data_IF_794163103341
#
_entry.id   IF_794163103341
#
_cell.length_a   1.000
_cell.length_b   1.000
_cell.length_c   1.000
_cell.angle_alpha   90.00
_cell.angle_beta   90.00
_cell.angle_gamma   90.00
#
_symmetry.space_group_name_H-M   'P 1'
#
loop_
_entity.id
_entity.type
_entity.pdbx_description
1 polymer ?
#
# COMPACT_ATOMS: atom_id res chain seq x y z
N UNK A 1 -7.91 -11.68 20.46
CA UNK A 1 -6.59 -11.40 20.77
C UNK A 1 -6.20 -10.34 20.36
N UNK A 2 -5.28 -9.12 20.79
CA UNK A 2 -4.74 -8.11 20.27
C UNK A 2 -3.76 -8.35 19.46
N UNK A 3 -3.25 -7.30 18.42
CA UNK A 3 -2.33 -7.36 17.42
C UNK A 3 -0.64 -7.41 18.88
N UNK A 4 0.25 -8.23 18.00
CA UNK A 4 1.22 -8.77 18.31
C UNK A 4 1.78 -7.13 18.13
N UNK A 5 2.80 -7.03 19.02
CA UNK A 5 3.69 -6.01 19.44
C UNK A 5 4.48 -5.65 17.99
N UNK A 6 5.26 -6.70 17.86
CA UNK A 6 6.07 -6.30 16.39
C UNK A 6 5.42 -6.61 15.37
N UNK A 7 3.93 -6.70 15.06
CA UNK A 7 3.04 -6.41 14.39
C UNK A 7 2.37 -4.79 14.13
N UNK A 8 3.32 -4.38 15.22
CA UNK A 8 2.60 -2.69 15.10
C UNK A 8 4.17 -1.86 14.42
N UNK A 9 4.08 -1.24 13.65
CA UNK A 9 5.28 -0.33 13.92
C UNK A 9 4.99 1.55 14.16
N UNK A 10 5.18 1.49 15.51
CA UNK A 10 4.67 2.81 16.21
C UNK A 10 5.31 4.12 15.60
N UNK A 11 4.68 5.09 15.23
CA UNK A 11 5.41 6.06 14.39
C UNK A 11 6.22 6.12 13.33
N UNK A 12 5.68 5.67 12.75
CA UNK A 12 6.43 5.13 11.33
C UNK A 12 6.76 6.04 10.32
N UNK A 13 5.39 7.25 10.36
CA UNK A 13 5.80 8.56 9.50
C UNK A 13 5.23 9.52 10.67
N UNK A 14 6.33 10.92 10.71
CA UNK A 14 6.20 11.83 11.80
C UNK A 14 5.94 13.22 10.96
N UNK A 15 5.12 14.20 10.53
CA UNK A 15 4.33 15.05 9.89
C UNK A 15 4.27 16.52 10.61
N UNK A 16 4.54 16.21 11.96
CA UNK A 16 4.68 16.95 13.20
C UNK A 16 5.94 18.13 12.92
N UNK A 17 5.66 19.81 12.79
CA UNK A 17 6.87 19.96 13.13
C UNK A 17 8.20 20.01 13.58
N UNK A 18 7.96 18.93 14.50
CA UNK A 18 9.20 18.46 15.71
C UNK A 18 10.15 17.95 14.97
N UNK A 19 9.86 17.27 13.55
CA UNK A 19 9.84 15.63 13.03
C UNK A 19 11.10 16.23 12.12
N UNK A 20 12.35 15.78 12.03
CA UNK A 20 13.66 15.72 11.37
C UNK A 20 13.88 14.62 10.77
N UNK A 21 12.95 13.16 10.56
CA UNK A 21 13.56 12.44 10.02
C UNK A 21 12.60 11.66 8.56
N UNK A 22 12.49 12.47 7.76
CA UNK A 22 11.42 12.20 6.48
C UNK A 22 11.82 10.63 6.05
N UNK A 23 13.07 10.51 5.13
CA UNK A 23 13.09 9.39 4.32
C UNK A 23 13.93 8.37 4.82
N UNK A 24 14.39 8.51 5.97
CA UNK A 24 14.83 6.97 6.87
C UNK A 24 13.34 6.41 7.23
N UNK A 25 12.45 7.18 7.38
CA UNK A 25 11.24 6.66 8.27
C UNK A 25 10.43 5.84 6.71
N UNK A 26 10.35 6.39 6.07
CA UNK A 26 9.50 5.64 4.77
C UNK A 26 10.22 4.50 4.52
N UNK A 27 11.63 4.58 4.43
CA UNK A 27 12.51 3.38 3.86
C UNK A 27 12.37 2.22 5.32
N UNK A 28 12.39 2.41 6.46
CA UNK A 28 11.82 1.63 7.34
C UNK A 28 10.57 1.23 7.24
N UNK A 29 9.62 1.93 7.23
CA UNK A 29 8.28 1.98 6.90
C UNK A 29 8.21 0.24 5.84
N UNK A 30 8.82 0.29 4.43
CA UNK A 30 9.09 -0.06 3.57
C UNK A 30 9.47 -1.37 3.78
N UNK A 31 10.48 -1.43 4.56
CA UNK A 31 11.44 -2.84 5.10
C UNK A 31 10.08 -3.45 6.11
N UNK A 32 9.58 -3.04 7.18
CA UNK A 32 8.47 -3.15 8.26
C UNK A 32 7.35 -4.23 7.55
N UNK A 33 6.54 -3.50 6.07
CA UNK A 33 5.77 -3.66 5.69
C UNK A 33 6.24 -5.13 5.09
N UNK A 34 7.08 -5.15 4.44
CA UNK A 34 8.03 -6.64 3.38
C UNK A 34 8.50 -7.80 4.58
N UNK A 35 8.91 -7.15 6.22
CA UNK A 35 9.13 -8.26 6.70
C UNK A 35 8.00 -9.07 7.65
N UNK A 36 6.86 -8.18 7.19
CA UNK A 36 5.38 -9.01 8.25
C UNK A 36 5.01 -9.35 7.27
N UNK A 37 4.58 -9.25 5.48
CA UNK A 37 4.73 -10.03 4.58
C UNK A 37 5.09 -10.73 4.91
N UNK A 38 6.37 -11.31 5.08
CA UNK A 38 7.54 -12.35 4.89
C UNK A 38 6.96 -13.42 6.28
N UNK A 39 6.17 -13.24 7.17
CA UNK A 39 5.66 -13.89 8.06
C UNK A 39 4.72 -14.35 7.95
N UNK A 40 3.31 -14.53 6.52
CA UNK A 40 2.46 -15.04 5.88
C UNK A 40 2.90 -16.35 6.49
N UNK A 41 1.50 -17.42 6.70
CA UNK A 41 1.39 -18.80 7.10
C UNK A 41 -0.11 -18.85 6.67
N UNK A 42 -0.15 -19.64 5.87
CA UNK A 42 -1.35 -20.68 5.57
C UNK A 42 -2.51 -21.00 7.16
N UNK A 43 -3.70 -20.41 6.65
CA UNK A 43 -4.34 -20.43 8.09
C UNK A 43 -4.57 -19.86 8.75
N UNK A 44 -3.90 -18.72 8.65
CA UNK A 44 -3.63 -17.47 9.65
C UNK A 44 -5.61 -16.72 10.52
N UNK A 45 -5.95 -17.07 11.02
CA UNK A 45 -7.16 -16.39 11.60
C UNK A 45 -7.14 -15.01 12.60
N UNK A 46 -8.25 -14.41 12.52
CA UNK A 46 -7.91 -13.27 13.79
C UNK A 46 -7.06 -12.18 13.41
N UNK A 47 -6.36 -11.66 14.31
CA UNK A 47 -5.64 -10.65 14.38
C UNK A 47 -4.32 -11.06 13.62
N UNK A 48 -3.74 -12.31 13.52
CA UNK A 48 -3.27 -12.55 13.66
C UNK A 48 -2.67 -12.73 11.93
N UNK A 49 -3.39 -12.19 11.09
CA UNK A 49 -3.87 -12.02 9.78
C UNK A 49 -2.84 -10.24 9.43
N UNK A 50 -2.83 -9.35 10.42
CA UNK A 50 -2.86 -8.39 9.93
C UNK A 50 -1.38 -7.52 10.79
N UNK A 51 -1.07 -6.61 10.05
CA UNK A 51 -0.32 -5.56 10.76
C UNK A 51 -0.22 -4.27 10.83
N UNK A 52 0.17 -3.15 11.77
CA UNK A 52 -0.50 -1.92 11.43
C UNK A 52 0.84 -1.13 11.46
N UNK A 53 0.55 0.08 11.03
CA UNK A 53 1.57 1.33 10.69
C UNK A 53 0.70 2.49 11.10
N UNK A 54 1.20 3.12 12.69
CA UNK A 54 0.92 4.05 13.38
C UNK A 54 1.53 5.26 12.57
N UNK A 55 0.69 6.18 12.23
CA UNK A 55 1.15 7.99 11.40
C UNK A 55 0.87 8.46 11.96
N UNK A 56 1.95 9.48 12.77
CA UNK A 56 1.88 10.89 13.49
C UNK A 56 1.44 11.83 12.19
N UNK A 57 -0.12 12.20 12.16
CA UNK A 57 -0.08 13.90 11.50
C UNK A 57 0.13 15.04 11.77
N UNK A 58 0.12 15.10 13.35
CA UNK A 58 0.86 16.23 14.28
C UNK A 58 0.49 16.01 15.78
N UNK A 59 1.16 16.80 16.20
CA UNK A 59 0.69 17.07 17.86
C UNK A 59 -0.58 16.20 18.51
N UNK A 60 -1.76 16.01 17.64
CA UNK A 60 -2.85 15.49 17.98
C UNK A 60 -4.03 14.53 17.39
N UNK A 61 -2.94 14.68 15.98
CA UNK A 61 -3.97 13.84 15.18
C UNK A 61 -2.71 12.69 15.05
N UNK A 62 -3.66 10.84 14.92
CA UNK A 62 -3.04 9.67 14.11
C UNK A 62 -3.19 9.13 13.23
N UNK A 63 -3.12 8.22 12.46
CA UNK A 63 -4.12 7.08 11.50
C UNK A 63 -3.44 5.99 12.21
N UNK A 64 -4.08 5.08 11.94
CA UNK A 64 -3.42 3.51 11.99
C UNK A 64 -3.67 2.88 10.84
N UNK A 65 -2.82 2.29 9.82
CA UNK A 65 -2.87 2.13 8.92
C UNK A 65 -2.86 0.39 8.87
N UNK A 66 -4.01 -0.55 8.82
CA UNK A 66 -4.16 -1.85 8.54
C UNK A 66 -4.10 -2.34 7.49
N UNK A 67 -2.89 -3.84 7.56
CA UNK A 67 -2.20 -4.17 6.35
C UNK A 67 -2.81 -5.93 6.27
N UNK A 68 -3.22 -6.54 5.05
CA UNK A 68 -2.91 -8.02 5.31
C UNK A 68 -1.89 -8.92 5.34
N UNK A 69 -1.58 -9.56 5.38
CA UNK A 69 -0.38 -10.10 5.57
C UNK A 69 -0.41 -11.40 4.66
N UNK A 70 -1.77 -11.86 3.82
CA UNK A 70 -1.75 -12.75 3.04
C UNK A 70 -1.28 -11.57 1.35
N UNK A 71 -1.55 -11.10 1.24
CA UNK A 71 -1.35 -10.32 0.21
C UNK A 71 -0.81 -8.31 0.33
N UNK A 72 -0.42 -7.97 1.72
CA UNK A 72 -0.15 -6.82 1.79
C UNK A 72 -1.24 -5.98 2.02
N UNK A 73 -1.88 -5.57 1.28
CA UNK A 73 -3.25 -4.96 0.86
C UNK A 73 -3.97 -4.08 2.51
N UNK A 74 -3.62 -2.83 1.82
CA UNK A 74 -4.19 -1.84 2.95
C UNK A 74 -5.77 -1.70 3.04
N UNK A 75 -6.00 -3.01 4.34
CA UNK A 75 -7.95 -3.16 4.68
C UNK A 75 -8.49 -2.25 5.07
N UNK A 76 -8.06 -0.88 5.36
CA UNK A 76 -8.68 -0.01 6.44
C UNK A 76 -7.50 0.78 7.30
N UNK A 77 -8.42 1.61 8.13
CA UNK A 77 -8.00 2.60 8.81
C UNK A 77 -8.52 2.79 10.35
N UNK A 78 -7.81 3.05 11.44
CA UNK A 78 -8.08 3.64 12.53
C UNK A 78 -7.91 5.20 12.97
N UNK A 79 -8.61 5.87 13.90
CA UNK A 79 -7.72 7.71 13.85
C UNK A 79 -7.98 7.51 15.21
N UNK A 80 -6.36 8.40 15.82
CA UNK A 80 -6.04 8.63 17.19
C UNK A 80 -6.41 7.81 18.30
N UNK A 81 -5.87 6.37 17.96
CA UNK A 81 -5.56 5.32 18.83
C UNK A 81 -7.42 4.60 19.30
N UNK A 82 -8.28 5.18 18.37
CA UNK A 82 -9.59 4.84 18.77
C UNK A 82 -10.00 3.58 18.02
N UNK A 83 -11.25 3.13 18.28
CA UNK A 83 -11.59 1.86 17.62
C UNK A 83 -12.64 1.37 16.26
N UNK A 84 -12.65 3.13 15.82
CA UNK A 84 -13.90 3.07 14.70
C UNK A 84 -12.64 2.74 13.73
N UNK A 85 -13.28 2.25 13.01
CA UNK A 85 -12.92 1.23 11.62
C UNK A 85 -13.85 1.46 10.39
N UNK A 86 -12.73 2.47 9.60
CA UNK A 86 -12.97 2.34 8.03
C UNK A 86 -12.65 1.00 7.27
N UNK A 87 -13.41 0.21 6.58
CA UNK A 87 -12.55 -0.81 5.83
C UNK A 87 -12.57 0.13 4.40
N UNK A 88 -11.58 -0.95 3.61
CA UNK A 88 -11.31 -1.05 2.15
C UNK A 88 -11.81 -2.51 1.48
N UNK A 89 -12.57 -2.51 0.30
CA UNK A 89 -13.47 -3.36 0.24
C UNK A 89 -13.61 -3.88 -0.95
N UNK A 90 -13.26 -4.71 -1.39
CA UNK A 90 -13.22 -5.31 -2.62
C UNK A 90 -15.27 -5.54 -3.16
N UNK A 91 -15.53 -5.70 -4.67
CA UNK A 91 -17.08 -6.48 -4.28
C UNK A 91 -17.98 -7.11 -3.84
N UNK A 92 -16.86 -8.07 -3.55
CA UNK A 92 -17.25 -9.50 -3.37
C UNK A 92 -17.87 -8.89 -1.56
N UNK A 93 -16.85 -8.62 -0.91
CA UNK A 93 -17.00 -8.41 0.48
C UNK A 93 -18.17 -7.36 0.85
N UNK A 94 -18.39 -5.91 -0.19
CA UNK A 94 -18.89 -5.24 0.06
C UNK A 94 -20.50 -5.78 0.10
N UNK A 95 -20.14 -7.07 -1.01
CA UNK A 95 -21.76 -7.98 -0.60
C UNK A 95 -22.27 -8.52 0.12
N UNK A 96 -20.94 -9.08 1.30
CA UNK A 96 -21.44 -9.56 2.42
C UNK A 96 -22.01 -9.01 3.40
N UNK A 97 -22.51 -9.88 3.97
CA UNK A 97 -23.52 -9.33 5.75
C UNK A 97 -22.84 -8.37 6.40
N UNK A 98 -23.36 -7.73 7.85
CA UNK A 98 -22.73 -7.33 8.50
C UNK A 98 -21.41 -8.61 9.84
N UNK A 99 -22.27 -9.41 9.57
CA UNK A 99 -21.21 -10.51 10.23
C UNK A 99 -19.96 -10.61 9.59
N UNK A 100 -20.31 -11.28 8.30
CA UNK A 100 -19.01 -11.42 7.65
C UNK A 100 -18.24 -10.79 7.38
N UNK A 101 -18.16 -9.26 7.36
CA UNK A 101 -17.62 -7.98 7.34
C UNK A 101 -16.50 -8.02 8.83
N UNK A 102 -17.45 -8.38 9.65
CA UNK A 102 -16.93 -8.46 11.06
C UNK A 102 -15.63 -9.23 11.06
N UNK A 103 -16.03 -10.40 10.70
CA UNK A 103 -14.94 -11.43 10.79
C UNK A 103 -13.36 -10.88 9.64
N UNK A 104 -13.55 -9.93 8.87
CA UNK A 104 -12.87 -9.40 7.78
C UNK A 104 -11.77 -8.08 8.43
N UNK A 105 -11.93 -7.83 9.77
CA UNK A 105 -11.41 -6.43 10.53
C UNK A 105 -10.71 -7.09 11.57
N UNK A 106 -9.63 -6.06 11.89
CA UNK A 106 -9.28 -6.49 13.18
C UNK A 106 -9.89 -6.99 14.51
N UNK A 107 -9.94 -7.85 15.40
CA UNK A 107 -10.80 -7.93 16.55
C UNK A 107 -10.84 -6.82 17.43
N UNK A 108 -11.85 -6.19 18.12
CA UNK A 108 -12.40 -5.24 19.30
C UNK A 108 -12.79 -3.63 18.12
N UNK A 109 -12.69 -4.02 16.99
CA UNK A 109 -12.92 -2.80 16.52
C UNK A 109 -14.49 -2.76 16.11
N UNK A 110 -14.92 -1.20 15.74
CA UNK A 110 -16.31 -1.11 15.23
C UNK A 110 -16.06 -0.64 14.10
N UNK A 111 -17.00 -2.00 13.00
CA UNK A 111 -16.78 -1.23 11.61
C UNK A 111 -18.05 -0.12 11.52
N UNK A 112 -17.26 0.93 10.71
CA UNK A 112 -18.15 2.23 10.22
C UNK A 112 -18.33 2.13 8.88
N UNK A 113 -19.75 2.52 8.65
CA UNK A 113 -20.23 2.54 6.99
C UNK A 113 -20.64 4.27 6.67
N UNK A 114 -19.81 4.83 5.58
CA UNK A 114 -19.88 6.11 5.32
C UNK A 114 -21.57 5.97 4.28
N UNK A 115 -21.52 7.11 3.95
CA UNK A 115 -22.41 7.18 2.67
C UNK A 115 -22.48 6.02 1.72
N UNK A 116 -21.64 5.44 1.12
CA UNK A 116 -20.42 4.34 0.59
C UNK A 116 -19.68 4.00 0.72
N UNK A 117 -19.51 2.06 1.26
CA UNK A 117 -18.07 1.62 1.59
C UNK A 117 -16.91 1.84 0.72
N UNK A 118 -16.12 2.27 1.10
CA UNK A 118 -14.19 3.31 0.30
C UNK A 118 -14.30 1.40 -0.16
N UNK A 119 -14.01 1.48 -1.72
CA UNK A 119 -13.32 0.92 -2.92
C UNK A 119 -12.04 0.08 -2.38
N UNK A 120 -11.66 -0.77 -2.50
CA UNK A 120 -10.16 -1.38 -2.24
C UNK A 120 -9.12 -0.87 -4.12
N UNK A 121 -10.29 -1.45 -4.85
CA UNK A 121 -10.05 -1.54 -6.33
C UNK A 121 -9.18 -0.05 -6.97
N UNK A 122 -8.53 -0.18 -7.06
CA UNK A 122 -7.55 1.14 -8.04
C UNK A 122 -8.97 2.15 -9.01
N UNK A 123 -9.15 3.11 -8.63
CA UNK A 123 -10.59 3.43 -9.84
C UNK A 123 -9.73 4.50 -10.77
N UNK A 124 -10.80 4.96 -12.00
CA UNK A 124 -10.36 5.59 -13.04
C UNK A 124 -9.16 7.09 -12.05
N UNK A 125 -8.35 7.60 -12.56
CA UNK A 125 -7.76 8.87 -11.58
C UNK A 125 -6.37 8.98 -10.38
N UNK A 126 -6.80 6.77 -10.09
CA UNK A 126 -5.63 6.90 -8.57
C UNK A 126 -4.47 6.33 -8.94
N UNK A 127 -4.19 7.10 -10.35
CA UNK A 127 -2.76 7.58 -11.20
C UNK A 127 -2.38 8.80 -11.40
N UNK A 128 -2.90 9.54 -11.07
CA UNK A 128 -2.73 11.48 -11.80
C UNK A 128 -1.78 11.80 -10.54
N UNK A 129 -1.46 11.44 -9.39
CA UNK A 129 -1.03 12.40 -8.55
C UNK A 129 0.87 11.80 -8.30
N UNK A 130 1.14 12.63 -8.25
CA UNK A 130 2.40 12.99 -8.16
C UNK A 130 2.70 12.03 -6.89
N UNK A 131 3.16 11.27 -6.73
CA UNK A 131 3.59 10.58 -5.14
C UNK A 131 4.88 11.43 -4.39
N UNK A 132 4.84 12.31 -3.23
CA UNK A 132 5.35 12.88 -2.47
C UNK A 132 5.14 12.87 -1.36
N UNK A 133 5.92 13.97 -0.04
CA UNK A 133 5.82 13.99 1.16
C UNK A 133 4.34 14.70 1.36
N UNK A 134 4.07 15.85 0.53
CA UNK A 134 2.81 16.68 0.63
C UNK A 134 1.67 15.51 0.48
N UNK A 135 1.88 14.97 -0.75
CA UNK A 135 0.61 14.01 -1.57
C UNK A 135 0.33 13.34 -0.19
N UNK A 136 1.07 12.15 0.16
CA UNK A 136 1.26 11.59 2.09
C UNK A 136 0.42 12.05 2.91
N UNK A 137 0.71 13.18 3.09
CA UNK A 137 0.68 14.06 4.14
C UNK A 137 -1.10 14.56 3.97
N UNK A 138 -1.22 15.39 3.14
CA UNK A 138 -2.81 15.51 2.75
C UNK A 138 -3.76 14.60 2.17
N UNK A 139 -3.51 13.29 1.86
CA UNK A 139 -4.26 12.09 1.75
C UNK A 139 -4.67 11.32 2.78
N UNK A 140 -3.31 11.38 4.21
CA UNK A 140 -3.45 10.67 5.48
C UNK A 140 -4.30 11.99 6.23
N UNK A 141 -4.37 13.00 6.23
CA UNK A 141 -5.52 13.93 6.53
C UNK A 141 -6.33 13.84 6.05
N UNK A 142 -7.11 13.46 4.46
CA UNK A 142 -8.21 13.63 4.18
C UNK A 142 -8.83 12.20 4.90
N UNK A 143 -7.89 10.98 4.75
CA UNK A 143 -8.40 9.67 5.83
C UNK A 143 -8.95 9.83 7.27
N UNK A 144 -8.43 10.94 7.65
CA UNK A 144 -8.68 10.85 8.97
C UNK A 144 -9.96 11.83 9.45
N UNK A 145 -9.78 12.93 8.51
CA UNK A 145 -11.06 13.87 8.82
C UNK A 145 -12.31 13.16 8.20
N UNK A 146 -12.46 12.25 7.00
CA UNK A 146 -13.57 11.50 6.65
C UNK A 146 -13.54 10.23 7.37
N UNK A 147 -12.97 9.24 8.30
CA UNK A 147 -13.64 8.69 9.60
C UNK A 147 -14.22 9.38 10.76
N UNK A 148 -13.55 10.54 10.61
CA UNK A 148 -13.98 11.41 11.75
C UNK A 148 -15.67 12.01 11.69
N UNK A 149 -15.95 12.17 10.40
CA UNK A 149 -16.86 12.65 9.80
C UNK A 149 -17.70 11.48 10.06
N UNK A 150 -17.82 10.03 9.73
CA UNK A 150 -18.18 9.00 9.22
C UNK A 150 -19.23 8.92 11.01
N UNK A 151 -17.97 8.89 12.01
CA UNK A 151 -18.30 8.21 13.04
C UNK A 151 -19.24 9.69 13.91
N UNK A 152 -19.07 10.84 13.78
CA UNK A 152 -20.02 12.69 13.91
C UNK A 152 -21.36 12.15 13.17
N UNK A 153 -21.35 11.43 12.17
CA UNK A 153 -22.94 11.00 11.77
C UNK A 153 -22.91 12.28 10.19
N UNK A 154 -21.79 13.20 9.98
CA UNK A 154 -22.05 14.16 9.34
C UNK A 154 -21.48 13.76 7.75
N UNK A 155 -21.66 14.50 7.37
CA UNK A 155 -21.84 14.46 5.33
C UNK A 155 -20.79 13.91 4.80
N UNK A 156 -20.15 13.29 4.60
CA UNK A 156 -18.75 12.43 4.24
C UNK A 156 -18.33 12.89 2.59
N UNK A 157 -17.21 12.50 2.71
CA UNK A 157 -16.57 12.79 1.35
C UNK A 157 -15.63 11.30 0.64
N UNK A 158 -17.04 10.12 0.27
CA UNK A 158 -16.44 8.70 0.10
C UNK A 158 -15.08 8.99 -1.50
N UNK A 159 -15.72 9.77 -1.98
CA UNK A 159 -15.04 9.36 -3.51
C UNK A 159 -13.45 10.39 -2.98
N UNK A 160 -13.25 11.00 -1.90
CA UNK A 160 -11.99 12.08 -1.70
C UNK A 160 -11.18 10.64 -0.66
N UNK A 161 -12.07 10.12 0.42
CA UNK A 161 -11.28 9.28 0.73
C UNK A 161 -10.85 8.31 -0.05
N UNK A 162 -11.68 7.11 -1.31
CA UNK A 162 -11.07 6.41 -1.63
C UNK A 162 -9.52 6.99 -2.72
N UNK A 163 -10.10 8.12 -3.22
CA UNK A 163 -8.58 8.44 -4.11
C UNK A 163 -7.54 8.41 -3.16
N UNK A 164 -7.91 9.35 -1.41
CA UNK A 164 -6.72 9.25 -0.73
C UNK A 164 -6.16 7.87 -0.25
N UNK A 165 -7.25 6.62 -0.16
CA UNK A 165 -6.61 5.65 0.59
C UNK A 165 -5.95 4.75 -0.92
N UNK A 166 -5.96 4.78 -2.29
CA UNK A 166 -5.15 4.31 -3.21
C UNK A 166 -4.23 5.23 -3.19
N UNK A 167 -3.70 6.09 -3.32
CA UNK A 167 -2.69 6.50 -3.25
C UNK A 167 -1.71 6.54 -2.30
N UNK A 168 -2.14 6.50 -0.69
CA UNK A 168 -1.37 5.37 0.29
C UNK A 168 -1.17 4.21 0.01
N UNK A 169 -2.05 3.68 -0.01
CA UNK A 169 -1.50 2.02 -1.03
C UNK A 169 -0.49 2.13 -1.62
N UNK A 170 -0.21 3.10 -2.70
CA UNK A 170 0.25 3.13 -3.68
C UNK A 170 1.80 3.24 -3.47
N UNK A 171 2.01 4.33 -2.27
CA UNK A 171 3.06 4.77 -1.30
C UNK A 171 3.46 3.91 -0.13
N UNK A 172 2.97 3.09 -0.14
CA UNK A 172 3.12 2.13 0.99
C UNK A 172 3.08 0.61 0.88
N UNK A 173 2.48 -0.28 0.46
CA UNK A 173 1.96 -1.45 0.15
C UNK A 173 2.75 -1.69 -1.43
N UNK A 174 2.30 -0.42 -2.63
CA UNK A 174 2.66 -1.05 -3.94
C UNK A 174 4.43 -0.50 -3.30
N UNK A 175 4.91 0.10 -2.92
CA UNK A 175 6.58 0.59 -2.97
C UNK A 175 7.13 -1.27 -1.95
N UNK A 176 6.43 -1.19 -1.20
CA UNK A 176 6.89 -2.70 -0.41
C UNK A 176 7.01 -3.89 -1.79
N UNK A 177 6.60 -3.86 -2.79
CA UNK A 177 6.06 -4.76 -3.16
C UNK A 177 7.19 -4.41 -5.20
N UNK A 178 7.35 -3.23 -5.09
CA UNK A 178 7.57 -2.94 -6.60
C UNK A 178 9.28 -2.44 -6.42
N UNK A 179 10.20 -2.85 -6.04
CA UNK A 179 11.24 -2.43 -4.94
C UNK A 179 12.33 -1.32 -5.97
N UNK A 180 12.56 -1.40 -7.37
CA UNK A 180 12.95 -0.24 -8.13
C UNK A 180 11.72 0.99 -8.49
N UNK A 181 10.59 0.74 -7.96
CA UNK A 181 9.57 2.22 -7.44
C UNK A 181 10.16 2.74 -6.23
N UNK A 182 10.10 1.95 -5.45
CA UNK A 182 10.34 2.07 -4.15
C UNK A 182 11.64 2.93 -3.73
N UNK A 183 13.12 2.57 -4.71
CA UNK A 183 14.26 2.96 -4.60
C UNK A 183 14.00 4.26 -4.88
N UNK A 184 13.60 4.56 -6.27
CA UNK A 184 13.35 5.89 -6.66
C UNK A 184 12.34 7.15 -6.02
N UNK A 185 11.49 6.43 -5.21
CA UNK A 185 10.25 6.34 -4.55
C UNK A 185 11.06 7.23 -3.13
N UNK A 186 12.20 6.62 -2.42
CA UNK A 186 12.83 7.29 -1.05
C UNK A 186 13.77 7.87 -1.21
N UNK A 187 14.77 7.95 -2.58
CA UNK A 187 15.93 8.85 -3.26
C UNK A 187 14.81 10.22 -3.41
N UNK A 188 13.53 10.31 -4.00
CA UNK A 188 12.93 11.58 -4.58
C UNK A 188 12.72 12.28 -2.99
N UNK A 189 11.84 11.13 -2.61
CA UNK A 189 11.58 11.68 -1.12
C UNK A 189 12.46 12.51 -0.22
N UNK A 190 13.44 11.73 0.17
CA UNK A 190 14.84 12.88 0.25
C UNK A 190 14.94 14.02 -0.27
N UNK A 191 15.18 14.19 -1.41
CA UNK A 191 15.25 15.25 -2.03
C UNK A 191 14.23 16.47 -2.35
N UNK A 192 13.14 16.13 -1.35
CA UNK A 192 11.82 16.69 -1.55
C UNK A 192 11.32 17.01 -2.75
N UNK A 193 11.50 15.83 -4.11
CA UNK A 193 11.13 15.31 -5.34
C UNK A 193 9.76 14.52 -4.78
N UNK A 194 8.75 14.87 -6.24
CA UNK A 194 7.93 13.82 -5.73
C UNK A 194 8.16 12.45 -6.63
N UNK A 195 7.55 11.69 -6.53
CA UNK A 195 8.22 10.38 -7.79
C UNK A 195 6.89 10.57 -8.78
N UNK A 196 7.63 10.29 -10.03
CA UNK A 196 7.10 10.33 -11.04
C UNK A 196 6.38 8.43 -11.64
N UNK A 197 5.46 8.40 -12.20
CA UNK A 197 4.91 6.78 -12.70
C UNK A 197 5.36 6.03 -13.29
N UNK A 198 7.12 6.42 -13.69
CA UNK A 198 7.87 5.67 -14.74
C UNK A 198 9.32 6.01 -13.70
N UNK A 199 9.98 4.66 -13.96
CA UNK A 199 11.36 5.16 -13.62
C UNK A 199 12.36 4.26 -14.64
N UNK A 200 13.50 4.86 -15.39
CA UNK A 200 14.94 4.79 -16.25
C UNK A 200 15.90 4.42 -15.08
N UNK A 201 16.20 3.04 -16.28
CA UNK A 201 17.39 2.24 -15.11
C UNK A 201 18.17 1.57 -16.52
N UNK A 202 19.66 1.22 -16.35
CA UNK A 202 20.46 0.69 -17.46
C UNK A 202 20.21 -1.16 -17.12
N UNK A 203 19.79 -1.65 -17.97
CA UNK A 203 19.48 -3.22 -17.68
C UNK A 203 20.64 -3.99 -18.48
N UNK A 204 20.80 -5.08 -18.28
CA UNK A 204 21.91 -5.96 -19.03
C UNK A 204 20.84 -7.19 -19.42
N UNK A 205 20.97 -6.77 -20.85
CA UNK A 205 20.07 -7.52 -21.47
C UNK A 205 20.75 -8.86 -22.31
N UNK A 206 22.21 -8.60 -22.21
CA UNK A 206 23.09 -9.39 -22.87
C UNK A 206 24.76 -9.42 -22.24
N UNK A 207 25.68 -10.29 -22.40
CA UNK A 207 26.82 -10.11 -21.96
C UNK A 207 27.35 -8.32 -22.32
N UNK A 208 28.05 -7.65 -22.22
CA UNK A 208 28.85 -6.17 -22.49
C UNK A 208 27.57 -5.29 -22.85
N UNK A 209 26.14 -5.65 -23.26
CA UNK A 209 25.57 -4.79 -23.53
C UNK A 209 24.45 -3.83 -22.55
N UNK A 210 24.33 -2.64 -22.02
CA UNK A 210 23.41 -2.10 -21.31
C UNK A 210 22.65 -1.41 -21.86
N UNK A 211 21.32 -1.43 -21.65
CA UNK A 211 20.27 -0.35 -22.37
C UNK A 211 19.64 0.19 -21.50
N UNK A 212 19.50 1.15 -21.92
CA UNK A 212 17.87 2.09 -21.06
C UNK A 212 16.87 1.00 -21.24
N UNK A 213 16.44 0.86 -20.35
CA UNK A 213 14.69 0.07 -19.90
C UNK A 213 13.93 1.37 -18.87
N UNK A 214 13.19 2.03 -19.62
CA UNK A 214 11.78 2.95 -18.97
C UNK A 214 10.80 1.76 -18.43
N UNK A 215 10.67 2.03 -17.56
CA UNK A 215 9.67 0.86 -16.88
C UNK A 215 7.80 1.43 -17.82
N UNK A 216 6.95 0.20 -17.36
CA UNK A 216 5.48 1.23 -17.63
C UNK A 216 5.09 2.07 -16.46
N UNK A 217 4.15 2.95 -16.89
CA UNK A 217 3.60 3.56 -15.51
C UNK A 217 3.65 2.64 -14.08
N UNK A 218 3.49 2.96 -13.00
CA UNK A 218 3.61 2.30 -11.71
C UNK A 218 2.17 1.75 -11.54
N UNK A 219 1.22 2.42 -12.00
CA UNK A 219 -0.34 1.83 -12.28
C UNK A 219 -0.31 0.55 -13.04
N UNK A 220 -0.08 0.63 -14.16
CA UNK A 220 -0.08 -0.81 -15.00
C UNK A 220 0.98 -1.74 -14.70
N UNK A 221 1.68 -1.63 -13.59
CA UNK A 221 2.58 -2.52 -13.02
C UNK A 221 2.02 -3.45 -11.94
N UNK A 222 1.34 -2.42 -11.10
CA UNK A 222 0.66 -2.91 -9.62
C UNK A 222 -0.31 -3.65 -9.89
N UNK A 223 -1.22 -3.84 -11.30
CA UNK A 223 -2.19 -4.44 -11.34
C UNK A 223 -1.69 -5.96 -12.26
N UNK A 224 -0.64 -6.05 -12.22
CA UNK A 224 0.61 -7.53 -12.47
C UNK A 224 1.45 -8.07 -11.98
N UNK A 225 1.25 -7.41 -10.73
CA UNK A 225 2.32 -8.31 -9.51
C UNK A 225 2.62 -9.32 -9.66
N UNK A 226 1.46 -10.16 -9.40
CA UNK A 226 1.69 -11.90 -9.82
C UNK A 226 2.35 -12.57 -11.02
N UNK A 227 1.69 -11.64 -12.21
CA UNK A 227 2.38 -12.15 -12.99
C UNK A 227 3.91 -11.67 -13.12
N UNK A 228 4.15 -10.83 -13.49
CA UNK A 228 5.39 -10.06 -12.81
C UNK A 228 6.42 -10.59 -11.98
N UNK A 229 5.85 -10.99 -10.69
CA UNK A 229 6.26 -12.12 -10.01
C UNK A 229 7.03 -13.18 -10.15
N UNK A 230 5.97 -13.94 -10.88
CA UNK A 230 6.55 -15.71 -12.00
C UNK A 230 7.34 -15.14 -13.03
N UNK A 231 7.30 -14.37 -14.11
CA UNK A 231 8.21 -13.68 -14.74
C UNK A 231 10.08 -13.80 -14.49
N UNK A 232 9.67 -12.79 -13.46
CA UNK A 232 11.09 -12.54 -12.63
C UNK A 232 11.33 -13.89 -11.97
N UNK A 233 10.86 -14.69 -11.66
CA UNK A 233 11.23 -16.36 -11.40
C UNK A 233 11.59 -16.97 -12.51
N UNK A 234 11.44 -16.57 -13.78
CA UNK A 234 12.15 -17.63 -14.91
C UNK A 234 10.49 -18.30 -15.83
N UNK A 235 9.28 -17.46 -15.30
CA UNK A 235 7.85 -18.35 -15.70
C UNK A 235 8.40 -17.88 -17.31
N UNK A 236 7.83 -18.70 -18.31
CA UNK A 236 7.90 -18.81 -19.48
C UNK A 236 6.57 -18.36 -20.14
N UNK A 237 5.31 -17.98 -19.37
CA UNK A 237 4.56 -17.51 -19.70
C UNK A 237 4.45 -15.74 -20.58
N UNK A 238 3.80 -15.54 -21.67
CA UNK A 238 3.58 -14.60 -22.40
C UNK A 238 3.22 -13.44 -21.15
N UNK A 239 3.72 -12.02 -20.94
CA UNK A 239 3.34 -11.20 -20.33
C UNK A 239 3.36 -9.55 -21.16
N UNK A 240 2.12 -9.12 -21.43
CA UNK A 240 2.54 -7.77 -21.64
C UNK A 240 1.55 -6.45 -21.01
N UNK A 241 2.52 -5.76 -21.06
CA UNK A 241 2.19 -4.32 -20.67
C UNK A 241 2.47 -3.26 -21.73
N UNK A 242 1.14 -2.44 -21.94
CA UNK A 242 0.88 -1.73 -22.91
C UNK A 242 1.18 -2.35 -24.36
N UNK A 243 0.76 -3.40 -24.34
CA UNK A 243 1.02 -4.01 -26.19
C UNK A 243 2.61 -4.21 -25.91
N UNK A 244 3.68 -4.19 -24.86
CA UNK A 244 5.06 -4.61 -25.08
C UNK A 244 4.87 -5.69 -24.52
N UNK A 245 6.02 -6.86 -24.46
CA UNK A 245 5.95 -8.14 -24.18
C UNK A 245 7.23 -7.96 -22.97
N UNK A 246 7.07 -7.75 -21.74
CA UNK A 246 8.17 -7.50 -20.68
C UNK A 246 9.18 -9.25 -20.93
N UNK A 247 10.06 -9.06 -20.77
CA UNK A 247 11.09 -10.07 -20.46
C UNK A 247 11.57 -9.99 -19.38
N UNK A 248 12.02 -11.39 -18.75
CA UNK A 248 12.76 -11.69 -17.02
C UNK A 248 13.50 -10.43 -16.84
N UNK A 249 14.58 -10.03 -17.13
CA UNK A 249 15.47 -9.03 -16.56
C UNK A 249 14.73 -7.76 -16.45
N UNK A 250 13.84 -7.57 -17.05
CA UNK A 250 12.49 -6.24 -16.98
C UNK A 250 11.79 -6.26 -15.78
N UNK A 251 11.28 -7.70 -15.51
CA UNK A 251 10.32 -7.96 -14.45
C UNK A 251 11.25 -8.25 -13.21
N UNK A 252 12.10 -8.33 -13.17
CA UNK A 252 13.66 -8.56 -11.93
C UNK A 252 13.44 -7.47 -11.63
N UNK A 253 13.89 -6.57 -12.58
CA UNK A 253 14.25 -4.97 -11.80
C UNK A 253 13.10 -4.59 -11.33
N UNK A 254 11.84 -4.42 -12.10
CA UNK A 254 10.71 -3.90 -11.63
C UNK A 254 10.44 -4.45 -9.98
N UNK A 255 10.13 -5.58 -9.74
CA UNK A 255 10.10 -6.49 -8.29
C UNK A 255 11.52 -5.90 -7.85
N UNK A 256 12.38 -6.10 -7.86
CA UNK A 256 13.71 -5.07 -7.11
C UNK A 256 13.89 -5.34 -5.60
N UNK A 257 14.05 -6.73 -5.39
CA UNK A 257 13.90 -6.39 -3.58
C UNK A 257 12.77 -6.50 -2.93
N UNK A 258 11.81 -6.14 -3.82
CA UNK A 258 10.63 -6.11 -3.17
C UNK A 258 9.51 -7.39 -2.76
N UNK A 259 8.35 -7.00 -2.44
CA UNK A 259 7.99 -8.37 -1.86
C UNK A 259 7.03 -9.24 -2.84
N UNK A 260 7.73 -10.72 -3.02
CA UNK A 260 7.21 -11.19 -4.19
C UNK A 260 5.63 -11.92 -3.81
N UNK A 261 5.20 -12.38 -4.82
CA UNK A 261 3.88 -12.86 -4.67
C UNK A 261 3.92 -14.23 -4.75
N UNK A 262 2.85 -14.61 -3.70
CA UNK A 262 2.79 -16.13 -3.15
C UNK A 262 1.92 -16.52 -3.62
N UNK A 263 1.74 -17.76 -4.01
CA UNK A 263 0.56 -18.49 -4.64
C UNK A 263 -0.42 -19.03 -3.41
N UNK A 264 0.08 -19.72 -2.67
CA UNK A 264 -0.15 -20.22 -1.21
C UNK A 264 -0.72 -19.23 -0.27
N UNK A 265 -0.52 -17.99 -0.88
CA UNK A 265 -1.71 -17.01 -0.22
C UNK A 265 -3.14 -16.79 -1.07
N UNK A 266 -3.25 -17.52 -2.49
CA UNK A 266 -4.29 -17.18 -3.49
C UNK A 266 -4.93 -16.21 -2.86
N UNK A 267 -5.69 -15.89 -4.26
CA UNK A 267 -6.12 -14.44 -4.16
C UNK A 267 -7.41 -14.25 -3.64
#
# INVERSE_FOLDING_TARGET
MALEHDDVLGNALDFSPASAAGAKRVSEMLVFLRQRYATFTPGQTGDARFFMVDVRLDATRTIQLYFLKRNLYLRGWTHDGGTDFMGAWDDKERALDEAGRRQLIPTGMTLRKGSDFVKAEYGQGADKETLSRSTMEGRLSKLHTYLGDVVAGRRDDTAGAEAGLHVIARMTAEMARFGLFAKSFTQKWAAGLGQESTVTVKLHYSPGQYTDYTTPPFRDAILKWAKLTKKSNGGTDALTLLGKTVVQVEAEAMIGGGAKWRPEAGE
#
